data_IF_344450698127
#
_entry.id   IF_344450698127
#
_cell.length_a   1.000
_cell.length_b   1.000
_cell.length_c   1.000
_cell.angle_alpha   90.00
_cell.angle_beta   90.00
_cell.angle_gamma   90.00
#
_symmetry.space_group_name_H-M   'P 1'
#
loop_
_entity.id
_entity.type
_entity.pdbx_description
1 polymer ?
#
# COMPACT_ATOMS: atom_id res chain seq x y z
N UNK A 1 -41.01 -4.60 -7.74
CA UNK A 1 -39.95 -3.47 -6.69
C UNK A 1 -39.44 -2.79 -7.98
N UNK A 2 -38.95 -1.28 -7.16
CA UNK A 2 -39.07 -0.41 -8.07
C UNK A 2 -37.58 0.17 -8.41
N UNK A 3 -37.09 0.57 -9.63
CA UNK A 3 -35.80 0.44 -10.41
C UNK A 3 -35.45 1.88 -10.03
N UNK A 4 -34.49 2.58 -9.90
CA UNK A 4 -34.04 4.17 -9.65
C UNK A 4 -32.94 3.46 -10.98
N UNK A 5 -33.06 4.99 -11.47
CA UNK A 5 -31.47 5.25 -12.26
C UNK A 5 -30.54 6.34 -11.72
N UNK A 6 -29.93 5.82 -11.68
CA UNK A 6 -28.41 6.66 -11.22
C UNK A 6 -28.68 8.01 -12.06
N UNK A 7 -28.76 9.60 -11.93
CA UNK A 7 -28.78 10.67 -12.41
C UNK A 7 -27.14 10.77 -12.31
N UNK A 8 -27.12 12.21 -12.45
CA UNK A 8 -25.54 12.87 -13.40
C UNK A 8 -24.95 13.42 -11.70
N UNK A 9 -25.57 13.54 -11.08
CA UNK A 9 -25.25 13.86 -9.49
C UNK A 9 -25.28 13.11 -8.58
N UNK A 10 -25.73 11.52 -9.14
CA UNK A 10 -25.61 10.52 -7.50
C UNK A 10 -24.66 9.57 -7.81
N UNK A 11 -23.24 9.69 -8.63
CA UNK A 11 -22.15 8.97 -9.37
C UNK A 11 -21.16 9.88 -8.98
N UNK A 12 -20.38 9.35 -7.56
CA UNK A 12 -19.11 10.56 -7.56
C UNK A 12 -17.78 9.52 -8.04
N UNK A 13 -16.45 9.84 -8.76
CA UNK A 13 -15.61 9.38 -8.82
C UNK A 13 -14.57 10.53 -8.17
N UNK A 14 -14.13 9.32 -7.03
CA UNK A 14 -12.94 9.90 -6.01
C UNK A 14 -11.88 9.21 -5.90
N UNK A 15 -11.13 9.79 -5.11
CA UNK A 15 -9.67 9.22 -5.01
C UNK A 15 -9.04 9.47 -3.91
N UNK A 16 -9.18 8.55 -3.10
CA UNK A 16 -8.94 9.26 -1.43
C UNK A 16 -7.60 8.35 -1.52
N UNK A 17 -6.45 9.61 -1.46
CA UNK A 17 -5.09 9.32 -1.05
C UNK A 17 -4.51 8.71 0.69
N UNK A 18 -4.08 7.29 0.82
CA UNK A 18 -3.62 6.89 2.00
C UNK A 18 -2.24 7.06 2.31
N UNK A 19 -1.59 7.35 3.52
CA UNK A 19 -0.54 7.69 3.40
C UNK A 19 0.29 6.34 4.40
N UNK A 20 0.31 4.91 4.27
CA UNK A 20 0.64 3.91 5.09
C UNK A 20 2.23 4.46 5.42
N UNK A 21 2.70 4.07 6.68
CA UNK A 21 3.66 4.08 7.36
C UNK A 21 5.39 3.00 7.00
N UNK A 22 5.88 3.20 6.81
CA UNK A 22 7.01 2.62 6.64
C UNK A 22 7.85 2.70 7.62
N UNK A 23 8.60 2.31 8.21
CA UNK A 23 9.99 1.56 9.14
C UNK A 23 11.01 0.69 8.77
N UNK A 24 11.92 1.28 9.07
CA UNK A 24 12.86 0.20 7.96
C UNK A 24 14.07 -0.02 9.79
N UNK A 25 14.21 -0.63 10.49
CA UNK A 25 15.30 -0.80 11.19
C UNK A 25 16.28 -1.91 10.92
N UNK A 26 17.74 -1.35 10.86
CA UNK A 26 18.95 -1.83 10.43
C UNK A 26 19.92 -2.40 11.90
N UNK A 27 20.69 -3.59 11.88
CA UNK A 27 21.14 -3.60 12.83
C UNK A 27 22.02 -4.77 12.66
N UNK A 28 23.30 -4.16 12.76
CA UNK A 28 23.99 -5.46 12.60
C UNK A 28 24.20 -6.47 11.14
N UNK A 29 23.80 -6.34 10.08
CA UNK A 29 23.35 -6.41 8.80
C UNK A 29 21.85 -7.06 8.61
N UNK A 30 21.25 -7.55 9.83
CA UNK A 30 20.19 -7.71 10.11
C UNK A 30 19.11 -5.94 9.63
N UNK A 31 18.33 -6.50 9.10
CA UNK A 31 17.25 -5.81 8.55
C UNK A 31 15.23 -5.87 9.26
N UNK A 32 14.64 -5.20 9.97
CA UNK A 32 13.72 -5.16 10.47
C UNK A 32 12.64 -4.77 9.38
N UNK A 33 11.29 -4.82 9.10
CA UNK A 33 10.34 -4.22 8.65
C UNK A 33 8.77 -3.78 9.57
N UNK A 34 8.68 -2.71 9.83
CA UNK A 34 7.81 -1.87 10.71
C UNK A 34 7.52 -3.18 11.75
N UNK A 35 8.53 -3.21 12.65
CA UNK A 35 8.92 -4.05 13.90
C UNK A 35 8.35 -5.37 13.87
N UNK A 36 8.39 -6.14 12.63
CA UNK A 36 7.72 -7.22 12.43
C UNK A 36 8.17 -8.22 13.43
N UNK A 37 7.40 -9.28 13.35
CA UNK A 37 8.55 -10.50 14.07
C UNK A 37 8.66 -11.53 13.38
N UNK A 38 10.01 -11.52 12.93
CA UNK A 38 9.83 -12.74 11.92
C UNK A 38 10.00 -14.53 12.84
N UNK A 39 8.51 -15.10 12.64
CA UNK A 39 8.34 -16.19 13.22
C UNK A 39 8.99 -17.05 12.71
N UNK A 40 9.25 -18.75 13.37
CA UNK A 40 9.72 -19.42 12.73
C UNK A 40 8.32 -20.23 12.48
N UNK A 41 8.23 -21.14 11.25
CA UNK A 41 7.56 -22.08 11.05
C UNK A 41 7.70 -23.53 11.84
N UNK A 42 6.45 -24.89 11.24
CA UNK A 42 6.96 -25.70 12.15
C UNK A 42 8.04 -26.71 10.91
N UNK A 43 7.88 -25.85 9.13
CA UNK A 43 8.40 -26.33 8.30
C UNK A 43 9.69 -25.71 7.93
N UNK A 44 10.10 -24.57 8.14
CA UNK A 44 11.03 -23.35 8.10
C UNK A 44 11.50 -23.01 9.22
N UNK A 45 12.82 -21.88 8.90
CA UNK A 45 13.19 -20.85 10.21
C UNK A 45 12.62 -19.82 9.99
N UNK A 46 11.94 -19.41 8.52
CA UNK A 46 10.57 -18.19 8.33
C UNK A 46 9.71 -18.94 7.52
N UNK A 47 8.07 -18.02 8.02
CA UNK A 47 6.95 -19.08 7.67
C UNK A 47 6.46 -18.76 6.29
N UNK A 48 7.73 -17.76 5.46
CA UNK A 48 7.42 -17.03 4.41
C UNK A 48 8.49 -17.50 3.90
N UNK A 49 9.41 -17.81 4.07
CA UNK A 49 10.65 -18.61 3.39
C UNK A 49 11.64 -17.35 3.15
N UNK A 50 11.03 -15.97 3.43
CA UNK A 50 11.84 -14.70 3.01
C UNK A 50 13.18 -14.41 4.32
N UNK A 51 14.04 -13.79 3.94
CA UNK A 51 14.59 -12.93 5.22
C UNK A 51 14.11 -12.48 5.81
N UNK A 52 14.45 -12.03 7.18
CA UNK A 52 13.57 -11.08 7.89
C UNK A 52 13.73 -9.70 7.65
N UNK A 53 13.05 -8.95 7.73
CA UNK A 53 13.04 -7.43 6.82
C UNK A 53 12.83 -7.24 5.69
N UNK A 54 12.03 -8.46 4.56
CA UNK A 54 11.65 -8.85 3.71
C UNK A 54 10.36 -9.03 3.68
N UNK A 55 9.58 -8.14 2.36
CA UNK A 55 8.21 -8.44 1.87
C UNK A 55 8.35 -9.74 1.17
N UNK A 56 7.39 -10.87 1.13
CA UNK A 56 7.42 -12.16 0.40
C UNK A 56 5.94 -11.23 -0.94
N UNK A 57 6.96 -11.46 -1.71
CA UNK A 57 6.10 -10.88 -3.17
C UNK A 57 4.88 -11.85 -3.31
N UNK A 58 4.92 -13.48 -2.94
CA UNK A 58 3.62 -14.60 -3.11
C UNK A 58 3.89 -15.11 -1.95
N UNK A 59 2.36 -15.10 -1.65
CA UNK A 59 2.12 -15.89 0.20
C UNK A 59 1.91 -17.52 -0.61
N UNK A 60 2.47 -17.88 -1.59
CA UNK A 60 1.52 -19.34 -2.08
C UNK A 60 2.55 -20.15 -1.38
N UNK A 61 3.50 -20.18 -1.03
CA UNK A 61 4.69 -21.07 -0.15
C UNK A 61 4.97 -20.68 1.81
N UNK A 62 3.50 -20.26 2.42
CA UNK A 62 3.34 -20.42 4.20
C UNK A 62 3.60 -21.45 3.92
N UNK A 63 4.57 -21.71 4.91
CA UNK A 63 5.40 -22.88 5.86
C UNK A 63 4.98 -23.87 5.34
N UNK A 64 5.37 -24.11 4.04
CA UNK A 64 5.60 -25.06 3.37
C UNK A 64 7.49 -25.85 3.27
N UNK A 65 7.34 -27.34 3.64
CA UNK A 65 8.29 -27.92 3.73
C UNK A 65 9.41 -27.58 2.44
N UNK A 66 10.80 -26.97 2.42
CA UNK A 66 11.35 -26.91 1.41
C UNK A 66 11.89 -27.41 0.60
N UNK A 67 11.85 -29.05 0.17
CA UNK A 67 11.63 -29.44 -0.97
C UNK A 67 9.86 -29.68 -1.32
N UNK A 68 9.11 -28.80 -1.15
CA UNK A 68 7.72 -29.10 -1.86
C UNK A 68 6.94 -27.55 -2.15
N UNK A 69 8.31 -26.38 -2.30
CA UNK A 69 8.18 -25.05 -2.74
C UNK A 69 7.19 -24.76 -3.99
N UNK A 70 6.26 -24.33 -3.61
CA UNK A 70 5.86 -23.91 -5.15
C UNK A 70 6.68 -22.77 -6.31
N UNK A 71 7.21 -23.05 -7.10
CA UNK A 71 7.79 -21.98 -7.70
C UNK A 71 8.20 -22.37 -9.40
N UNK A 72 7.62 -20.74 -9.90
CA UNK A 72 8.36 -21.14 -11.25
C UNK A 72 9.20 -21.56 -12.27
N UNK A 73 9.00 -22.64 -12.98
CA UNK A 73 9.95 -23.44 -13.58
C UNK A 73 9.29 -23.56 -15.55
N UNK A 74 10.71 -23.68 -15.96
CA UNK A 74 10.45 -23.67 -17.34
C UNK A 74 11.11 -25.05 -18.09
N UNK A 75 10.72 -26.70 -18.54
CA UNK A 75 11.25 -27.43 -18.98
C UNK A 75 12.40 -27.06 -20.21
N UNK A 76 13.60 -27.50 -20.28
CA UNK A 76 14.25 -27.16 -21.45
C UNK A 76 14.06 -28.28 -22.43
N UNK A 77 13.29 -27.14 -23.74
CA UNK A 77 13.23 -27.79 -24.80
C UNK A 77 13.81 -27.33 -26.42
N UNK A 78 13.01 -27.57 -27.32
CA UNK A 78 13.57 -27.04 -28.60
C UNK A 78 13.07 -25.56 -28.75
N UNK A 79 12.50 -25.20 -27.96
CA UNK A 79 11.68 -23.97 -28.30
C UNK A 79 12.82 -22.47 -27.39
N UNK A 80 14.45 -23.15 -27.19
CA UNK A 80 14.81 -22.11 -26.86
C UNK A 80 14.61 -21.14 -25.56
N UNK A 81 13.32 -21.32 -24.58
CA UNK A 81 13.00 -20.06 -23.56
C UNK A 81 13.54 -21.10 -22.54
N UNK A 82 14.22 -19.76 -22.01
CA UNK A 82 14.59 -19.84 -20.55
C UNK A 82 14.00 -18.71 -19.50
N UNK A 83 14.44 -18.92 -18.18
CA UNK A 83 14.21 -17.81 -17.15
C UNK A 83 15.12 -16.73 -17.65
N UNK A 84 14.99 -15.51 -17.17
CA UNK A 84 16.26 -14.26 -17.62
C UNK A 84 17.58 -14.54 -16.12
N UNK A 85 17.00 -15.12 -15.44
CA UNK A 85 17.95 -16.00 -14.68
C UNK A 85 19.01 -17.15 -15.17
N UNK A 86 18.65 -17.42 -15.80
CA UNK A 86 19.93 -19.01 -16.64
C UNK A 86 20.47 -18.04 -17.86
N UNK A 87 21.61 -18.25 -17.95
CA UNK A 87 22.58 -17.37 -18.56
C UNK A 87 22.69 -18.27 -20.57
N UNK A 88 22.54 -17.43 -21.36
CA UNK A 88 22.78 -17.95 -22.84
C UNK A 88 23.95 -19.45 -22.86
N UNK A 89 24.87 -19.13 -21.35
CA UNK A 89 26.07 -20.31 -21.57
C UNK A 89 25.83 -21.65 -21.02
N UNK A 90 25.21 -21.20 -19.92
CA UNK A 90 24.47 -22.24 -18.93
C UNK A 90 23.32 -23.26 -19.41
N UNK A 91 22.36 -22.47 -20.53
CA UNK A 91 21.57 -23.02 -21.05
C UNK A 91 21.94 -24.12 -22.38
N UNK A 92 22.74 -23.79 -22.84
CA UNK A 92 23.41 -24.18 -23.75
C UNK A 92 24.94 -25.62 -23.20
N UNK A 93 25.30 -24.92 -22.53
CA UNK A 93 26.47 -25.92 -21.23
C UNK A 93 26.12 -26.93 -20.42
N UNK A 94 25.05 -26.82 -19.74
CA UNK A 94 25.05 -27.41 -18.06
C UNK A 94 23.66 -27.80 -18.36
N UNK A 95 22.62 -27.23 -18.87
CA UNK A 95 21.35 -28.17 -18.90
C UNK A 95 20.77 -28.72 -19.76
N UNK A 96 20.84 -30.45 -19.81
CA UNK A 96 20.26 -31.48 -20.91
C UNK A 96 18.86 -31.15 -21.28
N UNK A 97 17.68 -31.26 -22.56
CA UNK A 97 16.66 -31.63 -22.87
C UNK A 97 15.90 -32.08 -21.60
N UNK A 98 14.93 -31.51 -21.26
CA UNK A 98 14.26 -31.93 -20.20
C UNK A 98 14.60 -31.74 -18.94
N UNK A 99 15.33 -30.85 -18.67
CA UNK A 99 15.55 -30.04 -17.37
C UNK A 99 14.68 -29.34 -16.79
N UNK A 100 14.81 -29.11 -15.38
CA UNK A 100 13.71 -27.85 -15.20
C UNK A 100 14.51 -26.96 -15.00
N UNK A 101 14.28 -25.59 -15.58
CA UNK A 101 14.97 -24.69 -15.37
C UNK A 101 14.25 -23.58 -14.63
N UNK A 102 15.03 -23.17 -12.99
CA UNK A 102 14.00 -22.55 -12.21
C UNK A 102 14.08 -21.08 -12.38
N UNK A 103 13.45 -20.36 -12.16
CA UNK A 103 13.26 -18.78 -11.59
C UNK A 103 13.99 -18.55 -10.18
N UNK A 104 14.33 -17.60 -10.06
CA UNK A 104 14.76 -17.21 -8.66
C UNK A 104 13.54 -17.04 -8.00
N UNK A 105 13.59 -17.39 -6.37
CA UNK A 105 12.54 -17.99 -6.23
C UNK A 105 13.45 -18.41 -4.08
N UNK A 106 13.01 -17.80 -3.07
CA UNK A 106 11.44 -17.16 -3.40
C UNK A 106 11.57 -15.49 -3.55
N UNK A 107 10.84 -15.26 -4.56
CA UNK A 107 10.46 -14.00 -4.62
C UNK A 107 10.39 -12.91 -3.70
N UNK A 108 11.36 -11.92 -2.99
CA UNK A 108 11.23 -11.02 -2.26
C UNK A 108 11.46 -9.94 -2.12
N UNK A 109 11.58 -8.53 -1.57
CA UNK A 109 11.52 -6.97 -1.94
C UNK A 109 11.63 -6.92 -0.21
N UNK A 110 13.23 -5.70 -0.44
CA UNK A 110 13.78 -5.12 0.45
C UNK A 110 14.24 -4.10 -0.21
N UNK A 111 14.73 -2.96 1.19
CA UNK A 111 15.58 -1.98 1.22
C UNK A 111 17.10 -2.28 0.40
N UNK A 112 17.95 -1.71 -0.26
CA UNK A 112 19.04 -1.79 -0.90
C UNK A 112 19.92 -0.85 -0.87
N UNK A 113 21.19 -1.29 -0.53
CA UNK A 113 22.36 -0.10 -0.12
C UNK A 113 23.14 -0.33 -1.15
N UNK A 114 23.51 0.61 -1.59
CA UNK A 114 25.00 0.84 -2.38
C UNK A 114 25.93 1.95 -2.18
N UNK A 115 27.00 1.56 -2.22
CA UNK A 115 28.14 2.43 -1.80
C UNK A 115 28.96 2.52 -2.79
N UNK A 116 28.74 3.61 -3.44
CA UNK A 116 29.19 4.22 -4.67
C UNK A 116 30.51 5.34 -4.61
N UNK A 117 32.02 4.77 -4.83
CA UNK A 117 32.92 5.08 -4.36
C UNK A 117 33.29 6.47 -5.47
N UNK A 118 34.09 6.98 -5.00
CA UNK A 118 34.66 8.04 -6.17
C UNK A 118 35.79 7.34 -7.07
N UNK A 119 35.33 7.79 -8.82
CA UNK A 119 36.45 7.05 -9.40
C UNK A 119 35.57 6.00 -9.85
N UNK A 120 35.09 5.04 -9.30
CA UNK A 120 34.98 3.68 -9.49
C UNK A 120 33.61 3.88 -10.93
N UNK A 121 33.24 3.02 -11.33
CA UNK A 121 32.63 2.59 -12.66
C UNK A 121 30.82 2.64 -11.51
N UNK A 122 29.67 3.96 -12.45
CA UNK A 122 28.90 4.28 -11.49
C UNK A 122 27.74 4.63 -12.52
N UNK A 123 27.06 3.52 -12.88
CA UNK A 123 26.41 3.51 -14.14
C UNK A 123 25.02 3.36 -13.60
N UNK A 124 24.69 3.27 -12.25
CA UNK A 124 23.52 3.61 -11.68
C UNK A 124 23.24 5.05 -10.98
N UNK A 125 24.47 5.54 -10.59
CA UNK A 125 24.05 7.26 -10.47
C UNK A 125 24.06 7.90 -12.10
N UNK A 126 25.03 7.58 -12.81
CA UNK A 126 24.69 8.05 -14.34
C UNK A 126 23.49 8.34 -14.89
N UNK A 127 22.61 6.88 -14.95
CA UNK A 127 21.34 6.54 -14.86
C UNK A 127 20.06 7.72 -14.29
N UNK A 128 20.64 8.28 -13.10
CA UNK A 128 19.74 9.20 -12.31
C UNK A 128 20.06 10.64 -12.87
N UNK A 129 20.66 10.85 -13.78
CA UNK A 129 21.64 12.39 -14.43
C UNK A 129 20.17 13.09 -14.46
N UNK A 130 19.43 12.94 -15.04
CA UNK A 130 18.02 13.44 -15.76
C UNK A 130 16.98 13.49 -15.04
N UNK A 131 17.04 12.85 -14.11
CA UNK A 131 15.89 12.79 -12.98
C UNK A 131 16.13 13.38 -11.92
N UNK A 132 17.50 13.18 -11.35
CA UNK A 132 18.40 14.39 -10.56
C UNK A 132 18.51 16.05 -11.17
N UNK A 133 18.58 15.86 -12.30
CA UNK A 133 18.34 17.63 -12.92
C UNK A 133 17.43 17.90 -13.09
N UNK A 134 15.96 17.19 -13.16
CA UNK A 134 15.04 17.63 -13.02
C UNK A 134 14.30 18.08 -11.90
N UNK A 135 14.77 17.39 -10.82
CA UNK A 135 14.41 18.73 -9.51
C UNK A 135 15.07 19.48 -8.86
N UNK A 136 16.39 19.93 -10.08
CA UNK A 136 17.32 20.69 -9.33
C UNK A 136 15.87 22.29 -9.35
N UNK A 137 14.61 22.83 -9.90
CA UNK A 137 14.35 23.90 -9.14
C UNK A 137 13.38 23.78 -7.56
N UNK A 138 13.57 22.86 -7.46
CA UNK A 138 12.86 22.32 -6.21
C UNK A 138 14.38 22.57 -4.62
N UNK A 139 15.70 22.03 -5.35
CA UNK A 139 16.52 22.11 -4.62
C UNK A 139 18.19 22.45 -5.60
N UNK A 140 18.89 23.14 -5.57
CA UNK A 140 20.10 23.11 -5.73
C UNK A 140 21.13 21.71 -5.55
N UNK A 141 20.82 20.71 -4.12
CA UNK A 141 21.53 19.85 -4.02
C UNK A 141 21.07 18.63 -4.75
N UNK A 142 20.00 18.69 -5.99
CA UNK A 142 19.45 18.00 -6.72
C UNK A 142 20.59 17.77 -8.40
N UNK A 143 20.80 18.80 -8.61
CA UNK A 143 21.99 19.04 -9.87
C UNK A 143 22.83 18.35 -9.75
N UNK A 144 23.29 17.17 -11.03
CA UNK A 144 24.19 16.53 -11.37
C UNK A 144 25.48 17.03 -10.89
N UNK A 145 25.69 18.33 -10.97
CA UNK A 145 27.22 18.91 -11.39
C UNK A 145 26.82 20.17 -10.80
N UNK A 146 27.27 20.60 -9.43
CA UNK A 146 26.82 21.82 -8.72
C UNK A 146 27.99 22.57 -8.00
N UNK A 147 28.21 23.59 -7.32
CA UNK A 147 28.76 24.01 -6.26
C UNK A 147 28.84 23.78 -5.01
N UNK A 148 27.80 22.75 -5.38
CA UNK A 148 27.32 21.77 -3.65
C UNK A 148 27.56 20.43 -3.82
N UNK A 149 28.46 20.24 -5.07
CA UNK A 149 29.27 18.90 -5.40
C UNK A 149 29.17 18.14 -6.51
N UNK A 150 30.15 17.31 -6.97
CA UNK A 150 29.64 16.64 -8.38
C UNK A 150 29.30 15.18 -8.40
N UNK A 151 28.10 14.88 -9.03
CA UNK A 151 27.82 13.20 -8.61
C UNK A 151 28.57 12.26 -9.40
N UNK A 152 29.16 13.14 -10.52
CA UNK A 152 30.26 12.35 -11.56
C UNK A 152 31.57 11.66 -10.72
N UNK A 153 32.09 12.57 -9.77
CA UNK A 153 33.28 12.42 -8.97
C UNK A 153 33.33 11.89 -7.29
N UNK A 154 32.11 12.55 -6.41
CA UNK A 154 32.13 12.06 -5.40
C UNK A 154 31.70 10.67 -4.84
N UNK A 155 31.72 10.31 -3.98
CA UNK A 155 31.00 9.53 -3.02
C UNK A 155 30.02 9.12 -2.58
N UNK A 156 28.99 8.40 -3.17
CA UNK A 156 27.52 8.34 -3.18
C UNK A 156 27.07 7.26 -2.22
N UNK A 157 26.57 6.92 -1.16
CA UNK A 157 25.21 6.65 -0.42
C UNK A 157 24.08 6.25 -1.24
N UNK A 158 23.82 5.36 -2.10
CA UNK A 158 22.26 4.97 -2.22
C UNK A 158 22.15 3.84 -1.90
N UNK A 159 20.40 4.98 -1.55
CA UNK A 159 19.47 3.90 -0.76
C UNK A 159 18.57 3.33 -1.83
N UNK A 160 18.05 2.38 -1.91
CA UNK A 160 17.15 2.24 -3.05
C UNK A 160 16.09 1.27 -2.47
N UNK A 161 14.96 2.12 -2.56
CA UNK A 161 13.32 1.70 -2.07
C UNK A 161 12.30 1.08 -3.19
N UNK A 162 12.23 0.17 -3.14
CA UNK A 162 11.27 -0.62 -4.07
C UNK A 162 9.53 -0.27 -3.74
N UNK A 163 9.36 0.18 -4.85
CA UNK A 163 7.77 0.69 -5.19
C UNK A 163 6.60 0.16 -4.17
N UNK A 164 6.55 -1.26 -3.78
CA UNK A 164 6.11 -1.77 -3.31
C UNK A 164 5.75 -1.49 -1.31
N UNK A 165 6.58 -0.42 -1.18
CA UNK A 165 6.69 -0.15 0.21
C UNK A 165 5.73 1.39 -0.08
N UNK A 166 6.18 2.23 -1.02
CA UNK A 166 5.52 3.65 -1.12
C UNK A 166 4.49 3.63 -1.96
N UNK A 167 4.43 2.38 -3.06
CA UNK A 167 3.05 2.84 -3.67
C UNK A 167 3.46 3.55 -5.21
N UNK A 168 2.33 4.77 -5.08
CA UNK A 168 2.78 5.82 -6.37
C UNK A 168 4.11 6.65 -5.63
N UNK A 169 3.91 7.09 -4.80
CA UNK A 169 5.46 8.25 -4.48
C UNK A 169 5.36 8.12 -2.76
N UNK A 170 6.66 8.73 -2.75
CA UNK A 170 6.98 8.68 -0.98
C UNK A 170 6.87 9.98 -0.83
N UNK A 171 5.15 10.24 0.58
CA UNK A 171 4.87 11.69 0.97
C UNK A 171 6.28 12.44 1.54
N UNK A 172 6.28 13.66 0.43
CA UNK A 172 7.17 14.53 1.13
C UNK A 172 6.87 15.37 2.58
N UNK A 173 7.92 15.46 3.26
CA UNK A 173 8.50 15.75 4.39
C UNK A 173 8.09 14.69 5.43
N UNK A 174 7.77 13.27 5.10
CA UNK A 174 7.80 12.11 6.17
C UNK A 174 8.83 11.51 5.95
N UNK A 175 10.07 11.79 5.26
CA UNK A 175 11.54 10.86 5.19
C UNK A 175 12.64 11.77 6.29
N UNK A 176 12.65 10.32 7.08
CA UNK A 176 13.15 10.39 8.37
C UNK A 176 14.56 9.30 8.38
N UNK A 177 15.92 10.13 8.61
CA UNK A 177 16.90 8.84 9.14
C UNK A 177 17.66 9.11 10.12
N UNK A 178 17.90 7.98 11.00
CA UNK A 178 18.06 8.17 12.48
C UNK A 178 19.58 7.32 12.05
N UNK A 179 20.62 8.04 12.90
CA UNK A 179 22.01 6.87 13.03
C UNK A 179 22.11 6.96 14.61
N UNK A 180 22.44 5.65 14.77
CA UNK A 180 22.69 5.15 16.55
C UNK A 180 24.10 4.74 16.16
N UNK A 181 24.71 5.04 17.59
CA UNK A 181 26.34 4.43 17.72
C UNK A 181 25.81 3.84 19.13
N UNK A 182 26.22 2.45 19.25
CA UNK A 182 25.94 1.93 20.34
C UNK A 182 24.86 2.03 20.95
N UNK A 183 23.60 1.98 20.04
CA UNK A 183 22.51 2.19 20.65
C UNK A 183 22.19 3.83 21.45
N UNK A 184 22.95 5.11 21.14
CA UNK A 184 22.69 6.15 21.36
C UNK A 184 22.68 7.24 20.25
N UNK A 185 21.55 8.09 19.95
CA UNK A 185 21.34 8.66 18.68
C UNK A 185 22.23 9.89 18.74
N UNK A 186 23.05 9.18 17.43
CA UNK A 186 24.44 10.40 17.11
C UNK A 186 23.75 11.28 15.90
N UNK A 187 22.92 11.03 15.41
CA UNK A 187 22.57 12.11 13.93
C UNK A 187 21.23 11.84 13.47
N UNK A 188 20.77 12.81 12.86
CA UNK A 188 19.17 12.36 12.89
C UNK A 188 18.63 13.27 11.29
N UNK A 189 18.76 12.76 10.55
CA UNK A 189 18.11 13.54 9.08
C UNK A 189 16.45 13.75 8.81
N UNK A 190 16.21 15.18 8.51
CA UNK A 190 14.90 15.25 8.21
C UNK A 190 13.93 16.29 6.44
N UNK A 191 13.43 15.34 6.27
CA UNK A 191 12.79 16.39 4.85
C UNK A 191 12.25 17.62 5.45
N UNK A 192 12.28 17.87 6.19
CA UNK A 192 11.58 19.34 7.11
C UNK A 192 10.56 20.29 5.67
N UNK A 193 12.08 20.73 5.13
CA UNK A 193 11.49 21.27 3.94
C UNK A 193 10.36 21.15 2.69
N UNK A 194 9.96 20.00 2.53
CA UNK A 194 9.51 19.37 1.86
C UNK A 194 9.89 19.42 -0.04
N UNK A 195 11.22 19.92 0.17
CA UNK A 195 11.56 19.96 -1.52
C UNK A 195 12.72 18.80 -1.22
N UNK A 196 12.87 17.73 -0.38
CA UNK A 196 13.43 16.25 -0.53
C UNK A 196 15.04 16.54 -0.47
N UNK A 197 15.90 18.11 0.46
CA UNK A 197 16.32 18.13 0.87
C UNK A 197 16.51 17.06 2.41
N UNK A 198 17.39 16.47 2.76
CA UNK A 198 17.48 16.00 3.77
C UNK A 198 18.45 16.52 4.88
N UNK A 199 18.22 17.28 5.60
CA UNK A 199 18.54 18.09 6.65
C UNK A 199 18.96 17.30 7.69
N UNK A 200 20.59 17.74 8.22
CA UNK A 200 20.87 17.76 9.62
C UNK A 200 20.08 18.25 10.86
N UNK A 201 19.71 17.92 11.99
CA UNK A 201 18.33 18.36 12.63
C UNK A 201 18.50 18.07 14.41
N UNK A 202 19.15 16.81 14.30
CA UNK A 202 19.24 16.28 15.83
C UNK A 202 20.67 15.12 15.44
N UNK A 203 21.01 14.99 16.71
CA UNK A 203 20.88 15.87 18.46
C UNK A 203 20.99 17.17 18.20
N UNK A 204 20.97 17.92 18.98
CA UNK A 204 21.18 19.18 19.22
C UNK A 204 22.65 19.22 19.81
N UNK A 205 23.43 19.79 18.94
CA UNK A 205 24.80 20.58 18.66
C UNK A 205 25.42 19.33 18.15
N UNK A 206 24.45 18.33 17.98
CA UNK A 206 25.89 17.31 16.42
C UNK A 206 26.21 18.41 15.09
N UNK A 207 27.33 17.71 15.58
CA UNK A 207 28.26 17.96 13.85
C UNK A 207 27.68 18.01 12.37
N UNK A 208 27.30 19.00 12.00
CA UNK A 208 26.87 18.92 10.75
C UNK A 208 25.22 19.64 11.16
N UNK A 209 25.04 19.92 12.27
CA UNK A 209 23.58 20.23 12.40
C UNK A 209 23.45 21.39 11.14
N UNK A 210 22.28 21.47 10.87
CA UNK A 210 21.44 22.54 9.64
C UNK A 210 22.52 22.09 8.45
N UNK A 211 23.25 21.27 7.87
CA UNK A 211 24.01 20.84 6.51
C UNK A 211 22.49 19.77 5.84
N UNK A 212 22.70 19.97 4.76
CA UNK A 212 22.21 18.73 3.81
C UNK A 212 22.99 17.70 3.63
N UNK A 213 22.45 16.69 4.43
CA UNK A 213 23.43 15.52 3.95
C UNK A 213 22.96 14.71 2.42
N UNK A 214 22.11 15.06 2.04
CA UNK A 214 21.51 13.60 1.00
C UNK A 214 20.35 14.49 0.54
N UNK A 215 19.43 14.00 -1.00
CA UNK A 215 18.53 14.18 -1.73
C UNK A 215 17.78 13.00 -1.55
N UNK A 216 16.21 13.18 -1.64
CA UNK A 216 15.17 12.18 -2.00
C UNK A 216 14.55 12.75 -3.51
N UNK A 217 14.50 11.43 -4.03
CA UNK A 217 13.87 10.86 -5.01
C UNK A 217 12.29 10.36 -4.71
N UNK A 218 11.63 11.50 -4.60
CA UNK A 218 10.13 10.51 -3.84
C UNK A 218 9.36 10.17 -5.08
N UNK A 219 9.50 9.82 -6.53
CA UNK A 219 9.13 9.37 -7.27
C UNK A 219 9.55 7.98 -7.46
N UNK A 220 11.15 8.04 -7.63
CA UNK A 220 11.61 6.78 -8.10
C UNK A 220 11.94 6.27 -6.91
N UNK A 221 11.61 6.26 -5.87
CA UNK A 221 12.14 5.74 -4.86
C UNK A 221 13.71 5.67 -4.05
N UNK A 222 14.69 7.00 -4.49
CA UNK A 222 15.51 6.92 -4.53
C UNK A 222 16.63 8.03 -3.10
N UNK A 223 16.93 7.60 -1.82
CA UNK A 223 17.90 8.29 -1.17
C UNK A 223 19.64 8.36 -1.83
N UNK A 224 19.61 9.49 -2.29
CA UNK A 224 21.24 9.65 -2.73
C UNK A 224 21.94 10.58 -1.35
N UNK A 225 22.80 9.78 -0.67
CA UNK A 225 23.72 10.63 0.49
C UNK A 225 24.82 10.87 0.13
N UNK A 226 25.11 12.57 0.01
CA UNK A 226 26.63 12.91 0.35
C UNK A 226 26.90 13.31 1.06
N UNK A 227 26.60 13.32 2.43
CA UNK A 227 27.07 13.45 4.15
C UNK A 227 28.26 13.08 3.98
N UNK A 228 29.72 13.55 3.86
CA UNK A 228 30.86 12.89 4.10
C UNK A 228 31.33 13.63 5.28
N UNK A 229 30.97 14.01 6.27
CA UNK A 229 31.93 14.78 7.40
C UNK A 229 31.52 13.88 8.53
N UNK A 230 32.73 13.76 9.51
CA UNK A 230 32.28 12.76 10.74
C UNK A 230 31.44 12.71 11.44
N UNK A 231 30.15 12.11 12.03
CA UNK A 231 29.02 12.40 12.82
C UNK A 231 30.11 12.22 14.35
N UNK A 232 31.01 11.42 14.48
CA UNK A 232 31.38 11.07 15.48
C UNK A 232 33.20 10.88 15.25
N UNK A 233 33.91 11.45 15.90
CA UNK A 233 35.56 11.42 16.11
C UNK A 233 36.14 10.29 16.54
N UNK A 234 35.39 10.22 18.01
CA UNK A 234 36.21 9.13 18.22
C UNK A 234 35.92 7.44 17.65
N UNK A 235 34.85 7.17 16.93
CA UNK A 235 34.32 6.16 16.71
C UNK A 235 34.74 5.69 15.53
N UNK A 236 34.92 4.55 15.10
CA UNK A 236 35.81 4.31 14.17
C UNK A 236 35.27 2.52 13.75
N UNK A 237 34.64 2.30 12.67
CA UNK A 237 34.15 1.03 12.31
C UNK A 237 34.56 0.83 10.84
N UNK A 238 34.63 -0.48 10.08
CA UNK A 238 34.95 -0.66 9.14
C UNK A 238 33.87 -1.13 8.00
N UNK A 239 33.00 0.39 7.52
CA UNK A 239 32.19 0.73 6.57
C UNK A 239 32.29 0.20 4.89
N UNK A 240 34.08 -0.47 5.15
CA UNK A 240 33.94 -0.80 4.01
C UNK A 240 35.30 -2.10 4.53
N UNK A 241 35.36 -3.34 4.10
CA UNK A 241 35.96 -3.80 4.54
C UNK A 241 38.03 -4.13 4.50
N UNK A 242 38.11 -2.96 4.68
CA UNK A 242 39.95 -3.12 4.51
C UNK A 242 39.98 -1.29 4.98
N UNK A 243 39.39 -1.03 5.49
CA UNK A 243 39.73 0.36 6.45
C UNK A 243 38.61 1.41 7.43
N UNK A 244 39.39 1.57 8.65
CA UNK A 244 38.49 1.92 9.71
C UNK A 244 38.01 3.09 9.48
N UNK A 245 36.89 3.81 9.42
CA UNK A 245 36.59 5.18 8.93
C UNK A 245 35.54 5.44 9.81
N UNK A 246 35.22 6.47 10.27
CA UNK A 246 34.45 7.54 10.86
C UNK A 246 32.91 7.02 10.35
N UNK A 247 32.07 7.64 11.65
CA UNK A 247 30.46 7.47 10.89
C UNK A 247 30.14 8.58 10.26
N UNK A 248 29.91 8.35 9.04
CA UNK A 248 29.56 9.47 8.11
C UNK A 248 28.13 9.06 7.26
N UNK A 249 27.45 10.13 6.87
CA UNK A 249 25.85 9.63 6.19
C UNK A 249 25.83 9.23 4.90
N UNK A 250 27.29 9.07 4.09
CA UNK A 250 27.37 8.07 2.92
C UNK A 250 27.51 6.80 3.03
N UNK A 251 27.37 6.43 4.78
CA UNK A 251 28.08 4.65 4.98
C UNK A 251 26.32 4.40 5.92
N UNK A 252 25.41 5.19 5.66
CA UNK A 252 24.19 5.20 5.93
C UNK A 252 23.40 3.22 5.38
N UNK A 253 22.99 2.46 6.24
CA UNK A 253 22.59 1.43 5.95
C UNK A 253 23.77 0.33 5.67
N UNK A 254 24.96 0.87 5.67
CA UNK A 254 26.15 0.17 4.76
C UNK A 254 26.43 -1.38 5.34
N UNK A 255 25.92 -1.66 6.59
CA UNK A 255 25.55 -3.52 7.17
C UNK A 255 24.88 -4.32 6.31
N UNK A 256 23.98 -3.79 5.51
CA UNK A 256 23.17 -4.51 4.87
C UNK A 256 23.45 -4.29 2.81
N UNK A 257 24.87 -3.72 3.19
CA UNK A 257 25.23 -4.33 1.60
C UNK A 257 25.80 -5.57 1.33
N UNK A 258 26.21 -6.18 2.24
CA UNK A 258 26.51 -7.28 2.63
C UNK A 258 28.20 -7.80 2.49
N UNK A 259 28.76 -6.27 2.52
CA UNK A 259 30.46 -5.92 2.54
C UNK A 259 30.52 -5.56 3.65
N UNK A 260 30.37 -5.49 5.07
CA UNK A 260 30.80 -4.92 6.02
C UNK A 260 29.89 -5.18 7.07
N UNK A 261 30.55 -5.57 8.13
CA UNK A 261 29.79 -5.47 9.57
C UNK A 261 29.76 -4.82 10.34
N UNK A 262 28.83 -4.19 10.69
CA UNK A 262 28.90 -2.65 11.38
C UNK A 262 28.47 -3.20 12.07
N UNK A 263 28.72 -3.34 13.70
CA UNK A 263 28.57 -3.82 15.13
C UNK A 263 27.82 -2.80 15.85
N UNK A 264 28.66 -1.88 16.15
CA UNK A 264 28.29 -0.62 16.75
C UNK A 264 26.84 0.06 16.68
N UNK A 265 27.08 0.95 14.80
CA UNK A 265 26.25 1.56 14.26
C UNK A 265 24.59 1.00 14.29
N UNK A 266 23.42 1.65 14.03
CA UNK A 266 22.23 0.69 13.87
C UNK A 266 21.73 2.05 13.15
N UNK A 267 20.81 1.47 12.02
CA UNK A 267 20.12 2.72 11.74
C UNK A 267 18.79 2.48 11.25
N UNK A 268 17.89 3.63 11.34
CA UNK A 268 16.45 3.61 11.28
C UNK A 268 15.78 4.80 10.36
N UNK A 269 15.26 4.08 9.05
CA UNK A 269 14.76 4.45 7.91
C UNK A 269 13.00 4.66 8.19
N UNK A 270 12.46 5.73 8.12
CA UNK A 270 11.19 5.90 7.97
C UNK A 270 10.70 6.93 7.65
N UNK A 271 9.41 6.24 6.60
CA UNK A 271 8.74 7.46 5.88
C UNK A 271 7.37 7.02 5.25
N UNK A 272 6.33 7.46 5.04
CA UNK A 272 5.22 7.43 4.46
C UNK A 272 5.04 6.85 3.08
N UNK A 273 4.32 5.82 2.87
CA UNK A 273 3.74 5.96 1.13
C UNK A 273 2.83 6.94 0.75
N UNK A 274 2.51 7.17 -0.51
CA UNK A 274 1.28 7.47 -0.77
C UNK A 274 0.15 6.24 -1.76
N UNK A 275 -0.91 6.13 -1.44
CA UNK A 275 -1.33 4.85 -2.08
C UNK A 275 -3.04 5.53 -2.69
N UNK A 276 -3.22 5.80 -3.63
CA UNK A 276 -4.43 6.43 -4.42
C UNK A 276 -5.15 5.22 -4.60
N UNK A 277 -6.60 5.51 -3.61
CA UNK A 277 -7.71 4.07 -3.87
C UNK A 277 -8.79 4.77 -4.71
N UNK A 278 -8.78 4.64 -5.68
CA UNK A 278 -10.22 4.66 -6.58
C UNK A 278 -11.41 4.51 -5.81
N UNK A 279 -12.52 5.58 -5.53
CA UNK A 279 -13.79 5.04 -4.71
C UNK A 279 -14.59 5.96 -5.41
N UNK A 280 -15.73 4.77 -5.71
CA UNK A 280 -16.85 5.26 -6.50
C UNK A 280 -18.04 5.17 -5.12
N UNK A 281 -18.46 6.71 -5.12
CA UNK A 281 -19.54 6.90 -4.26
C UNK A 281 -21.10 7.15 -4.99
N UNK A 282 -21.85 6.35 -4.45
CA UNK A 282 -23.27 6.02 -5.16
C UNK A 282 -24.28 6.17 -4.08
N UNK A 283 -25.10 7.59 -4.70
CA UNK A 283 -26.43 8.31 -3.91
C UNK A 283 -27.62 7.50 -4.25
N UNK A 284 -28.50 6.48 -3.17
CA UNK A 284 -29.27 6.03 -3.23
C UNK A 284 -30.81 6.67 -2.84
N UNK A 285 -31.30 7.78 -3.43
CA UNK A 285 -32.36 8.00 -3.39
C UNK A 285 -33.56 7.83 -3.23
N UNK A 286 -34.24 8.12 -2.02
CA UNK A 286 -35.61 7.51 -1.62
C UNK A 286 -36.37 9.14 -1.26
N UNK A 287 -37.21 8.99 -2.05
CA UNK A 287 -37.70 10.22 -2.26
C UNK A 287 -39.00 10.38 -1.36
N UNK A 288 -39.80 11.30 -1.27
CA UNK A 288 -41.29 11.65 -0.83
C UNK A 288 -42.12 10.78 -1.42
N UNK A 289 -43.25 10.40 -0.93
CA UNK A 289 -44.60 9.69 -1.56
C UNK A 289 -44.17 8.57 -2.36
N UNK A 290 -42.76 7.90 -2.23
CA UNK A 290 -42.14 7.05 -2.99
C UNK A 290 -41.54 5.62 -2.29
N UNK A 291 -41.75 4.44 -2.39
CA UNK A 291 -41.11 3.10 -1.38
C UNK A 291 -42.13 3.20 -0.53
N UNK A 292 -43.68 3.44 -1.02
CA UNK A 292 -44.65 3.18 0.26
C UNK A 292 -45.42 1.72 0.65
N UNK A 293 -44.81 1.15 -0.64
CA UNK A 293 -45.70 -0.54 -0.41
C UNK A 293 -44.32 -1.43 -0.27
N UNK A 294 -44.15 -2.85 0.74
CA UNK A 294 -43.23 -3.89 0.78
C UNK A 294 -43.61 -4.98 -0.50
N UNK A 295 -42.44 -5.74 -0.36
CA UNK A 295 -42.64 -6.61 -1.37
C UNK A 295 -42.59 -7.85 -0.40
N UNK A 296 -42.24 -8.12 0.72
CA UNK A 296 -42.61 -8.85 1.90
C UNK A 296 -44.29 -9.40 1.90
N UNK A 297 -44.06 -10.78 2.12
CA UNK A 297 -45.70 -11.05 1.83
C UNK A 297 -46.42 -10.92 3.31
N UNK A 298 -45.50 -10.52 4.56
CA UNK A 298 -46.30 -10.20 5.75
C UNK A 298 -46.72 -8.95 5.96
N UNK A 299 -46.62 -8.23 4.53
CA UNK A 299 -47.13 -6.92 4.68
C UNK A 299 -48.84 -6.13 4.71
N UNK A 300 -49.41 -7.36 4.60
CA UNK A 300 -50.73 -7.09 4.61
C UNK A 300 -51.19 -8.39 5.96
N UNK A 301 -52.54 -7.48 6.79
CA UNK A 301 -52.81 -7.89 7.67
C UNK A 301 -53.29 -9.79 7.46
N UNK A 302 -53.08 -10.05 8.97
CA UNK A 302 -53.34 -11.66 8.71
C UNK A 302 -54.23 -11.82 8.61
N UNK A 303 -54.75 -13.54 7.64
CA UNK A 303 -56.20 -14.03 7.62
C UNK A 303 -57.13 -13.35 6.57
N UNK A 304 -56.60 -12.61 6.20
CA UNK A 304 -57.14 -11.83 4.37
C UNK A 304 -57.54 -12.78 3.40
N UNK A 305 -58.65 -13.17 2.69
CA UNK A 305 -58.66 -14.03 1.56
C UNK A 305 -57.46 -13.37 0.57
N UNK A 306 -56.69 -13.98 0.09
CA UNK A 306 -55.79 -13.60 -1.20
C UNK A 306 -56.35 -13.99 -2.15
N UNK A 307 -57.34 -14.86 -2.00
CA UNK A 307 -57.64 -15.48 -3.59
C UNK A 307 -57.92 -14.32 -4.63
N UNK A 308 -57.37 -14.34 -5.92
CA UNK A 308 -57.28 -13.29 -7.19
C UNK A 308 -58.78 -13.66 -8.02
N UNK A 309 -59.30 -13.07 -8.25
CA UNK A 309 -60.66 -13.09 -9.23
C UNK A 309 -59.96 -13.01 -10.84
N UNK A 310 -59.89 -14.09 -11.10
CA UNK A 310 -59.33 -14.62 -12.70
C UNK A 310 -60.46 -15.22 -13.31
N UNK A 311 -60.02 -14.39 -14.69
CA UNK A 311 -60.92 -15.31 -16.04
C UNK A 311 -60.36 -15.51 -17.21
N UNK A 312 -60.74 -15.30 -18.18
CA UNK A 312 -60.34 -16.06 -19.76
C UNK A 312 -59.98 -14.70 -20.17
N UNK A 313 -59.94 -13.38 -19.43
CA UNK A 313 -59.51 -11.99 -20.11
C UNK A 313 -59.27 -10.66 -19.18
N UNK A 314 -59.18 -11.13 -17.81
CA UNK A 314 -58.73 -10.55 -16.99
C UNK A 314 -58.58 -11.14 -15.71
N UNK A 315 -57.50 -10.17 -15.19
CA UNK A 315 -56.84 -10.58 -13.57
C UNK A 315 -57.03 -9.59 -12.72
N UNK A 316 -57.78 -9.77 -12.05
CA UNK A 316 -58.07 -8.50 -10.90
C UNK A 316 -57.44 -8.92 -9.38
N UNK A 317 -57.03 -8.82 -8.72
CA UNK A 317 -56.03 -8.74 -7.39
C UNK A 317 -57.59 -8.15 -6.80
N UNK A 318 -57.67 -8.60 -5.41
CA UNK A 318 -58.66 -8.47 -4.28
C UNK A 318 -58.65 -7.03 -3.92
N UNK A 319 -59.44 -5.87 -4.27
CA UNK A 319 -59.05 -4.64 -3.61
C UNK A 319 -59.07 -4.32 -2.40
N UNK A 320 -60.36 -4.83 -1.48
CA UNK A 320 -60.60 -4.92 0.00
C UNK A 320 -59.13 -5.49 0.71
N UNK A 321 -58.13 -6.01 0.12
CA UNK A 321 -56.66 -6.47 0.89
C UNK A 321 -56.42 -4.95 1.98
N UNK A 322 -56.19 -5.02 3.37
CA UNK A 322 -55.88 -4.56 4.25
C UNK A 322 -54.28 -4.24 4.34
N UNK A 323 -53.54 -3.53 4.25
CA UNK A 323 -52.38 -3.66 4.96
C UNK A 323 -52.25 -3.60 6.27
N UNK A 324 -51.47 -4.17 7.07
CA UNK A 324 -51.22 -4.48 8.59
C UNK A 324 -50.50 -2.75 8.97
N UNK A 325 -51.26 -1.93 10.06
CA UNK A 325 -50.71 -0.71 10.50
C UNK A 325 -50.40 -1.48 11.51
N UNK A 326 -48.65 -0.63 11.22
CA UNK A 326 -47.09 -0.48 12.73
C UNK A 326 -47.17 0.85 13.10
N UNK A 327 -48.00 1.67 12.76
CA UNK A 327 -47.80 2.90 13.39
C UNK A 327 -47.88 2.61 14.88
N UNK A 328 -47.61 3.01 16.27
CA UNK A 328 -47.19 3.64 17.31
C UNK A 328 -48.25 4.63 17.91
N UNK A 329 -49.34 3.58 18.70
CA UNK A 329 -49.69 4.64 19.63
C UNK A 329 -49.51 4.88 20.90
N UNK A 330 -49.57 6.25 21.09
CA UNK A 330 -49.11 6.16 23.07
C UNK A 330 -50.40 4.76 23.80
N UNK A 331 -51.54 4.71 23.64
CA UNK A 331 -52.01 4.06 24.12
C UNK A 331 -52.22 2.63 23.45
N UNK A 332 -52.85 1.29 24.34
CA UNK A 332 -53.15 0.28 23.77
C UNK A 332 -54.47 0.00 22.68
N UNK A 333 -55.58 1.26 22.83
CA UNK A 333 -56.78 1.97 22.46
C UNK A 333 -56.39 2.95 22.36
N UNK A 334 -57.15 3.34 21.46
CA UNK A 334 -57.69 3.27 20.03
C UNK A 334 -56.04 2.96 19.23
N UNK A 335 -56.13 2.00 18.48
CA UNK A 335 -54.51 2.04 17.79
C UNK A 335 -54.42 3.59 16.60
N UNK A 336 -53.01 3.94 16.76
CA UNK A 336 -53.18 4.68 15.68
C UNK A 336 -53.57 4.75 14.23
N UNK A 337 -54.25 6.00 13.62
CA UNK A 337 -54.31 6.67 11.97
C UNK A 337 -53.32 5.93 11.54
N UNK A 338 -54.05 4.83 10.60
CA UNK A 338 -53.11 4.20 9.36
C UNK A 338 -52.20 5.27 8.36
N UNK A 339 -50.87 4.43 8.87
CA UNK A 339 -49.93 5.48 7.42
C UNK A 339 -49.51 4.38 7.12
N UNK A 340 -49.32 4.58 5.91
CA UNK A 340 -48.29 4.28 4.91
C UNK A 340 -46.51 4.21 5.50
N UNK A 341 -46.27 2.62 5.82
CA UNK A 341 -45.12 2.68 6.46
C UNK A 341 -44.16 1.44 6.08
N UNK A 342 -42.78 1.47 5.56
CA UNK A 342 -42.10 0.61 5.16
C UNK A 342 -40.72 0.88 5.81
N UNK A 343 -39.87 -0.24 5.58
CA UNK A 343 -38.63 -0.36 6.13
C UNK A 343 -37.58 -1.03 4.68
N UNK A 344 -36.71 -0.07 4.72
CA UNK A 344 -35.78 -0.18 3.96
C UNK A 344 -34.54 -1.15 4.05
N UNK A 345 -34.15 -1.92 3.97
CA UNK A 345 -33.43 -2.95 4.78
C UNK A 345 -31.98 -3.13 3.67
N UNK A 346 -32.68 -3.41 2.47
CA UNK A 346 -30.74 -3.80 1.76
C UNK A 346 -31.35 -2.73 0.57
N UNK A 347 -30.44 -2.27 -0.21
CA UNK A 347 -30.27 -1.51 -1.17
C UNK A 347 -29.82 -2.55 -2.10
N UNK A 348 -30.08 -3.33 -3.35
CA UNK A 348 -29.73 -3.50 -4.94
C UNK A 348 -28.80 -2.82 -5.92
N UNK A 349 -27.91 -2.92 -6.17
CA UNK A 349 -27.04 -2.24 -7.35
C UNK A 349 -27.36 -3.19 -8.39
N UNK A 350 -27.89 -2.71 -9.47
CA UNK A 350 -27.82 -3.42 -10.68
C UNK A 350 -27.06 -2.63 -12.42
N UNK A 351 -27.01 -3.54 -12.80
CA UNK A 351 -26.19 -2.65 -14.12
C UNK A 351 -27.71 -2.51 -15.14
N UNK A 352 -27.07 -1.98 -16.11
CA UNK A 352 -27.67 -1.69 -17.32
C UNK A 352 -28.99 -2.59 -18.00
N UNK A 353 -28.47 -3.81 -17.65
CA UNK A 353 -29.33 -5.34 -18.26
C UNK A 353 -29.86 -5.50 -17.05
N UNK A 354 -29.98 -5.00 -15.96
CA UNK A 354 -30.92 -5.17 -14.27
C UNK A 354 -30.12 -6.64 -13.98
N UNK A 355 -28.97 -6.93 -14.43
CA UNK A 355 -28.09 -8.41 -13.30
C UNK A 355 -27.68 -7.31 -12.21
N UNK A 356 -27.68 -7.93 -10.96
CA UNK A 356 -27.70 -7.67 -9.32
C UNK A 356 -25.71 -7.59 -9.90
N UNK A 357 -25.46 -6.61 -9.14
CA UNK A 357 -24.01 -6.12 -9.48
C UNK A 357 -23.53 -5.93 -7.49
N UNK A 358 -24.60 -5.84 -6.86
CA UNK A 358 -24.13 -5.67 -5.61
C UNK A 358 -25.12 -5.58 -4.57
N UNK A 359 -25.49 -5.83 -3.31
CA UNK A 359 -26.40 -5.70 -2.15
C UNK A 359 -25.49 -4.76 -1.08
N UNK A 360 -26.45 -4.14 -0.63
CA UNK A 360 -25.65 -3.05 0.50
C UNK A 360 -26.79 -3.30 1.39
N UNK A 361 -26.59 -4.33 2.32
CA UNK A 361 -27.33 -4.25 3.30
C UNK A 361 -27.83 -3.75 4.57
N UNK A 362 -28.09 -2.89 5.27
CA UNK A 362 -28.47 -1.99 6.50
C UNK A 362 -28.63 -3.00 7.75
N UNK A 363 -27.52 -2.13 9.04
CA UNK A 363 -27.56 -3.04 10.08
C UNK A 363 -28.71 -3.14 10.92
N UNK A 364 -29.37 -1.57 11.05
CA UNK A 364 -30.95 -1.90 11.49
C UNK A 364 -31.87 -1.06 10.46
N UNK A 365 -32.98 -1.69 9.89
CA UNK A 365 -33.80 -0.82 9.02
C UNK A 365 -34.09 0.28 9.05
N UNK A 366 -33.96 1.03 8.08
CA UNK A 366 -34.80 2.51 8.13
C UNK A 366 -35.97 2.58 8.15
N UNK A 367 -36.55 2.96 8.61
CA UNK A 367 -38.06 3.54 8.97
C UNK A 367 -38.86 4.73 7.79
N UNK A 368 -39.37 4.55 6.92
CA UNK A 368 -39.95 5.54 5.86
C UNK A 368 -41.30 5.19 5.78
N UNK A 369 -41.90 6.58 5.68
CA UNK A 369 -42.91 7.54 5.74
C UNK A 369 -43.27 7.89 3.81
N UNK A 370 -44.52 8.15 4.08
CA UNK A 370 -44.53 8.92 2.72
C UNK A 370 -44.31 10.46 2.76
N UNK A 371 -44.00 11.09 4.07
CA UNK A 371 -43.45 12.68 4.22
C UNK A 371 -42.28 12.68 4.14
N UNK A 372 -41.49 11.89 5.03
CA UNK A 372 -39.72 11.72 4.30
C UNK A 372 -39.48 11.15 3.52
N UNK A 373 -38.00 11.93 3.40
CA UNK A 373 -36.69 11.65 1.97
C UNK A 373 -35.80 11.12 2.89
N UNK A 374 -35.33 10.22 2.09
CA UNK A 374 -33.76 9.49 2.82
C UNK A 374 -32.61 9.55 1.20
N UNK A 375 -31.57 9.69 1.75
CA UNK A 375 -30.58 9.17 0.50
C UNK A 375 -29.68 8.35 1.23
N UNK A 376 -28.84 7.25 0.86
CA UNK A 376 -28.18 6.11 1.17
C UNK A 376 -27.06 6.34 0.55
N UNK A 377 -25.82 6.71 1.00
CA UNK A 377 -24.55 7.21 0.27
C UNK A 377 -23.62 5.77 0.31
N UNK A 378 -23.50 5.63 -0.75
CA UNK A 378 -22.80 4.01 -0.83
C UNK A 378 -21.43 4.40 -0.94
N UNK A 379 -20.53 3.07 -0.41
CA UNK A 379 -18.98 3.84 -0.94
C UNK A 379 -18.48 2.18 -1.48
N UNK A 380 -18.26 2.25 -2.31
CA UNK A 380 -17.03 1.10 -3.07
C UNK A 380 -15.67 1.69 -2.99
N UNK A 381 -14.68 0.59 -2.84
CA UNK A 381 -13.42 0.96 -3.08
C UNK A 381 -13.23 0.05 -4.02
N UNK A 382 -11.92 0.52 -4.82
CA UNK A 382 -11.56 -0.89 -6.40
C UNK A 382 -10.30 -1.43 -5.25
#
# INVERSE_FOLDING_TARGET
MSFYKFGPNDLFFNVIKTYPKCSFFIYSGSLSYNNQISGSGQFGASINHVPSGHISLHEVNVDRPSGQLIYPFISKNSTHVAPRTVSAKDYNGTFSYGDELVATYPLSASIVKTLVAGGSSRNTIVALRNSLDFYTPLSRHYAYTSSYGDKSTQTIGLVSIPSIFYGSSIKKGTVGLKYYLTGTLIAELKDEKRNGELVQTGPYGSTGTGSVAGVVLYNEGFLLLTGSWALDSAAQELYNDSVLDNPKWIHFAQSISGSSTVASSSFNLEFNGTNPVPVRTLLAHAPIGELNHSSNPTYIEHGQALTPISGTYHYTENDELRIKNVVSSAYADPTGSFRKTTFISKIGIYDEKKNLIGIAKLATPVKKTEDRDFTFKLKLDF
#
